data_IF_099190462590
#
_entry.id   IF_099190462590
#
_cell.length_a   1.000
_cell.length_b   1.000
_cell.length_c   1.000
_cell.angle_alpha   90.00
_cell.angle_beta   90.00
_cell.angle_gamma   90.00
#
_symmetry.space_group_name_H-M   'P 1'
#
loop_
_entity.id
_entity.type
_entity.pdbx_description
1 polymer ?
#
# COMPACT_ATOMS: atom_id res chain seq x y z
N UNK A 1 61.33 -31.81 75.34
CA UNK A 1 59.53 -32.49 75.45
C UNK A 1 58.65 -31.71 74.58
N UNK A 2 57.82 -32.19 73.75
CA UNK A 2 56.87 -31.82 73.01
C UNK A 2 57.54 -31.06 71.60
N UNK A 3 56.88 -31.77 70.44
CA UNK A 3 56.85 -31.89 69.35
C UNK A 3 55.83 -31.01 68.53
N UNK A 4 56.52 -30.12 67.82
CA UNK A 4 54.92 -28.98 67.12
C UNK A 4 54.68 -29.54 65.74
N UNK A 5 54.31 -30.20 64.89
CA UNK A 5 53.76 -30.57 63.61
C UNK A 5 53.01 -29.24 63.26
N UNK A 6 53.77 -28.64 61.71
CA UNK A 6 53.66 -27.41 61.06
C UNK A 6 53.12 -28.34 60.18
N UNK A 7 51.44 -28.46 59.47
CA UNK A 7 50.75 -28.43 58.54
C UNK A 7 51.16 -27.74 57.36
N UNK A 8 51.53 -27.65 56.56
CA UNK A 8 51.28 -26.64 55.28
C UNK A 8 50.18 -27.19 54.37
N UNK A 9 49.28 -26.12 54.52
CA UNK A 9 48.34 -25.66 53.72
C UNK A 9 48.49 -25.00 52.28
N UNK A 10 48.01 -25.88 51.18
CA UNK A 10 48.43 -26.12 49.91
C UNK A 10 46.96 -25.47 49.29
N UNK A 11 47.90 -23.70 49.03
CA UNK A 11 47.00 -22.86 48.40
C UNK A 11 46.76 -23.21 46.96
N UNK A 12 45.47 -23.57 46.39
CA UNK A 12 44.95 -23.76 45.28
C UNK A 12 44.54 -23.04 44.27
N UNK A 13 45.69 -22.36 43.64
CA UNK A 13 45.15 -21.32 42.71
C UNK A 13 44.10 -21.23 41.83
N UNK A 14 43.25 -20.72 42.08
CA UNK A 14 42.17 -20.30 40.64
C UNK A 14 42.43 -19.53 39.84
N UNK A 15 42.30 -20.51 38.61
CA UNK A 15 42.41 -19.38 37.38
C UNK A 15 41.54 -18.56 36.62
N UNK A 16 42.37 -17.65 36.56
CA UNK A 16 40.39 -16.92 35.88
C UNK A 16 39.88 -17.68 34.69
N UNK A 17 38.66 -17.98 34.56
CA UNK A 17 38.40 -18.75 33.46
C UNK A 17 38.05 -17.49 32.21
N UNK A 18 38.33 -17.99 31.00
CA UNK A 18 38.65 -16.86 29.91
C UNK A 18 37.29 -17.06 29.66
N UNK A 19 36.48 -15.78 29.79
CA UNK A 19 35.17 -15.21 29.14
C UNK A 19 35.89 -15.48 27.68
N UNK A 20 35.58 -16.57 26.71
CA UNK A 20 35.40 -16.68 25.09
C UNK A 20 34.25 -15.31 24.78
N UNK A 21 34.78 -14.27 24.00
CA UNK A 21 34.03 -13.65 23.59
C UNK A 21 33.13 -14.02 22.10
N UNK A 22 31.88 -14.61 22.32
CA UNK A 22 30.99 -14.81 21.08
C UNK A 22 31.28 -13.51 20.37
N UNK A 23 31.52 -13.99 19.15
CA UNK A 23 32.13 -13.54 17.96
C UNK A 23 30.68 -12.97 17.53
N UNK A 24 29.61 -12.19 17.61
CA UNK A 24 28.67 -11.71 16.84
C UNK A 24 28.92 -11.92 15.49
N UNK A 25 28.13 -12.85 14.70
CA UNK A 25 28.05 -12.92 13.42
C UNK A 25 27.57 -11.84 12.51
N UNK A 26 27.88 -11.12 12.01
CA UNK A 26 27.44 -10.12 11.53
C UNK A 26 26.56 -10.96 10.27
N UNK A 27 25.50 -10.81 10.43
CA UNK A 27 24.22 -11.30 9.24
C UNK A 27 24.76 -10.32 8.03
N UNK A 28 25.35 -11.04 7.08
CA UNK A 28 25.31 -10.25 6.18
C UNK A 28 23.46 -10.20 5.64
N UNK A 29 23.51 -8.83 4.41
CA UNK A 29 22.51 -8.90 3.94
C UNK A 29 22.20 -10.07 3.70
N UNK A 30 20.98 -10.34 4.14
CA UNK A 30 20.23 -11.93 3.12
C UNK A 30 19.97 -11.21 1.88
N UNK A 31 20.38 -11.45 0.80
CA UNK A 31 19.82 -11.30 -0.73
C UNK A 31 18.90 -12.40 -0.83
N UNK A 32 17.60 -11.07 -0.50
CA UNK A 32 16.26 -12.11 -0.77
C UNK A 32 16.36 -12.33 -2.26
N UNK A 33 16.27 -13.56 -2.79
CA UNK A 33 15.85 -13.97 -4.40
C UNK A 33 15.28 -13.19 -4.47
N UNK A 34 15.38 -12.23 -5.75
CA UNK A 34 14.11 -11.84 -6.05
C UNK A 34 13.48 -12.57 -6.92
N UNK A 35 12.03 -13.19 -6.89
CA UNK A 35 11.42 -13.73 -7.10
C UNK A 35 11.21 -13.70 -8.80
N UNK A 36 11.33 -14.35 -9.76
CA UNK A 36 11.58 -13.90 -11.24
C UNK A 36 10.65 -14.79 -11.57
N UNK A 37 9.44 -13.74 -12.40
CA UNK A 37 8.47 -14.52 -13.24
C UNK A 37 9.10 -14.77 -14.78
N UNK A 38 8.06 -15.38 -15.65
CA UNK A 38 8.12 -14.95 -17.27
C UNK A 38 6.63 -14.66 -17.30
N UNK A 39 6.49 -13.97 -18.86
CA UNK A 39 5.99 -13.85 -19.38
C UNK A 39 4.46 -14.95 -19.42
N UNK A 40 4.47 -16.08 -19.40
CA UNK A 40 3.28 -16.62 -19.39
C UNK A 40 2.84 -17.23 -18.16
N UNK A 41 3.59 -16.78 -16.63
CA UNK A 41 2.84 -16.04 -15.53
C UNK A 41 2.41 -15.37 -15.12
N UNK A 42 1.76 -14.80 -16.27
CA UNK A 42 0.91 -13.42 -16.00
C UNK A 42 -0.08 -13.41 -16.07
N UNK A 43 -0.62 -12.72 -14.62
CA UNK A 43 -2.12 -12.42 -14.16
C UNK A 43 -2.41 -11.23 -14.00
N UNK A 44 -3.34 -10.60 -13.92
CA UNK A 44 -4.25 -9.33 -13.56
C UNK A 44 -3.93 -9.28 -11.67
N UNK A 45 -3.71 -8.18 -11.72
CA UNK A 45 -2.85 -8.26 -10.28
C UNK A 45 -1.58 -8.34 -9.94
N UNK A 46 -0.91 -8.76 -11.10
CA UNK A 46 0.46 -9.19 -10.14
C UNK A 46 1.46 -8.24 -10.57
N UNK A 47 1.94 -8.01 -9.61
CA UNK A 47 2.89 -6.52 -9.19
C UNK A 47 4.54 -6.74 -9.96
N UNK A 48 4.97 -6.07 -10.65
CA UNK A 48 6.30 -6.58 -11.47
C UNK A 48 7.10 -5.44 -11.80
N UNK A 49 8.52 -5.07 -11.10
CA UNK A 49 9.42 -4.17 -10.87
C UNK A 49 10.13 -4.09 -12.32
N UNK A 50 9.26 -3.10 -13.21
CA UNK A 50 10.26 -2.63 -14.56
C UNK A 50 11.15 -0.96 -13.92
N UNK A 51 12.29 -0.68 -14.62
CA UNK A 51 13.31 0.26 -14.46
C UNK A 51 13.34 0.72 -13.01
N UNK A 52 13.07 -0.45 -12.24
CA UNK A 52 13.44 0.16 -10.83
C UNK A 52 11.74 0.70 -10.49
N UNK A 53 10.55 0.32 -10.52
CA UNK A 53 9.69 1.45 -10.21
C UNK A 53 8.54 -0.29 -10.23
N UNK A 54 7.80 -0.21 -9.73
CA UNK A 54 6.28 -1.07 -9.06
C UNK A 54 5.85 -0.64 -9.74
N UNK A 55 5.13 -1.98 -10.87
CA UNK A 55 4.06 -1.98 -11.72
C UNK A 55 3.08 -2.76 -11.71
N UNK A 56 2.13 -2.54 -11.51
CA UNK A 56 0.69 -3.61 -11.99
C UNK A 56 -0.24 -3.74 -13.04
N UNK A 57 0.02 -5.29 -13.51
CA UNK A 57 -0.96 -5.71 -14.20
C UNK A 57 -2.25 -5.31 -14.36
N UNK A 58 -3.29 -4.58 -15.22
CA UNK A 58 -4.37 -4.46 -15.23
C UNK A 58 -5.03 -5.17 -15.90
N UNK A 59 -4.66 -5.25 -17.24
CA UNK A 59 -4.58 -6.37 -18.57
C UNK A 59 -3.63 -6.90 -19.18
N UNK A 60 -3.97 -7.87 -19.76
CA UNK A 60 -2.95 -8.97 -20.37
C UNK A 60 -3.62 -9.28 -21.99
N UNK A 61 -3.22 -9.43 -22.83
CA UNK A 61 -3.09 -10.63 -24.11
C UNK A 61 -2.37 -11.26 -24.49
N UNK A 62 -1.78 -12.65 -24.43
CA UNK A 62 -1.10 -13.11 -25.53
C UNK A 62 -1.47 -12.98 -26.70
N UNK A 63 -0.90 -12.94 -27.86
CA UNK A 63 -0.96 -12.65 -29.03
C UNK A 63 0.15 -13.75 -30.16
N UNK A 64 -0.53 -14.85 -30.60
CA UNK A 64 0.28 -15.69 -31.43
C UNK A 64 -0.42 -15.39 -32.82
N UNK A 65 0.88 -14.60 -33.44
CA UNK A 65 0.38 -14.59 -34.64
C UNK A 65 0.95 -15.64 -35.68
N UNK A 66 -0.08 -15.99 -36.75
CA UNK A 66 0.56 -17.40 -37.53
C UNK A 66 1.66 -17.51 -38.06
N UNK A 67 2.16 -16.50 -38.54
CA UNK A 67 3.61 -15.96 -39.04
C UNK A 67 4.32 -15.19 -37.64
N UNK A 68 5.70 -15.62 -37.52
CA UNK A 68 5.89 -14.64 -36.26
C UNK A 68 6.16 -14.95 -34.86
N UNK A 69 7.18 -14.79 -33.62
CA UNK A 69 7.00 -15.15 -32.74
C UNK A 69 5.85 -14.58 -31.88
N UNK A 70 5.88 -14.94 -30.94
CA UNK A 70 4.48 -15.19 -29.91
C UNK A 70 4.86 -13.41 -29.36
N UNK A 71 3.73 -12.72 -28.48
CA UNK A 71 4.11 -11.79 -27.66
C UNK A 71 2.79 -11.43 -26.91
N UNK A 72 3.19 -10.13 -25.84
CA UNK A 72 2.20 -10.29 -24.56
C UNK A 72 2.14 -8.84 -24.41
N UNK A 73 0.65 -8.06 -25.06
CA UNK A 73 0.38 -7.07 -24.75
C UNK A 73 0.06 -7.34 -23.50
N UNK A 74 0.52 -5.85 -22.69
CA UNK A 74 0.20 -5.91 -21.05
C UNK A 74 -0.35 -4.57 -21.21
N UNK A 75 -1.16 -4.19 -20.05
CA UNK A 75 -1.49 -2.49 -19.54
C UNK A 75 -1.25 -2.98 -18.18
N UNK A 76 0.01 -1.79 -17.90
CA UNK A 76 0.79 -1.81 -16.72
C UNK A 76 0.26 -0.26 -15.99
N UNK A 77 -0.05 -0.27 -14.62
CA UNK A 77 0.06 0.66 -14.09
C UNK A 77 0.69 0.76 -12.87
N UNK A 78 1.31 1.74 -12.75
CA UNK A 78 2.28 2.59 -11.97
C UNK A 78 1.63 2.58 -10.64
N UNK A 79 2.54 1.54 -9.62
CA UNK A 79 1.81 2.20 -8.43
C UNK A 79 2.10 3.44 -7.71
N UNK A 80 3.31 4.31 -8.53
CA UNK A 80 3.70 5.94 -7.61
C UNK A 80 3.55 6.34 -7.97
N UNK A 81 2.91 6.61 -9.50
CA UNK A 81 2.03 7.48 -10.32
C UNK A 81 1.12 7.34 -10.90
N UNK A 82 -0.10 6.27 -10.37
CA UNK A 82 -0.94 6.06 -11.03
C UNK A 82 -1.24 5.73 -12.73
N UNK A 83 -0.05 6.46 -13.36
CA UNK A 83 -0.20 6.37 -14.41
C UNK A 83 -0.02 4.87 -15.86
N UNK A 84 -0.97 4.93 -16.72
CA UNK A 84 -1.16 3.33 -17.01
C UNK A 84 -0.31 3.12 -18.33
N UNK A 85 0.38 2.81 -18.74
CA UNK A 85 0.81 2.27 -19.67
C UNK A 85 0.70 1.24 -20.59
N UNK A 86 0.60 0.83 -21.88
CA UNK A 86 0.73 -0.52 -22.49
C UNK A 86 2.10 -0.37 -22.87
N UNK A 87 2.44 -2.11 -22.61
CA UNK A 87 4.09 -2.40 -23.02
C UNK A 87 3.68 -3.83 -23.88
N UNK A 88 4.40 -4.18 -24.76
CA UNK A 88 4.41 -5.38 -25.27
C UNK A 88 5.85 -6.24 -24.66
N UNK A 89 5.40 -7.49 -24.56
CA UNK A 89 6.83 -7.87 -24.12
C UNK A 89 6.80 -9.47 -24.82
N UNK A 90 7.95 -9.76 -25.31
CA UNK A 90 8.46 -11.19 -26.02
C UNK A 90 7.91 -12.22 -24.80
N UNK A 91 7.57 -13.40 -25.69
CA UNK A 91 6.99 -14.37 -24.96
C UNK A 91 8.05 -14.91 -24.37
N UNK A 92 8.09 -15.53 -22.99
CA UNK A 92 9.22 -15.97 -22.63
C UNK A 92 10.31 -15.34 -21.49
N UNK A 93 10.10 -13.76 -21.79
CA UNK A 93 10.81 -12.94 -20.95
C UNK A 93 10.45 -13.24 -19.20
N UNK A 94 11.76 -12.77 -18.94
CA UNK A 94 11.15 -12.93 -17.67
C UNK A 94 11.48 -11.32 -16.73
N UNK A 95 10.95 -11.18 -15.51
CA UNK A 95 10.61 -9.97 -14.94
C UNK A 95 10.91 -10.18 -13.86
N UNK A 96 11.28 -9.33 -12.71
CA UNK A 96 11.55 -9.60 -11.35
C UNK A 96 10.11 -8.89 -10.71
N UNK A 97 9.57 -9.88 -9.96
CA UNK A 97 8.64 -9.59 -8.90
C UNK A 97 8.66 -8.22 -7.65
N UNK A 98 7.77 -7.64 -8.13
CA UNK A 98 8.25 -6.38 -6.97
C UNK A 98 7.07 -7.06 -5.94
N UNK A 99 8.29 -6.61 -4.43
CA UNK A 99 7.90 -6.69 -3.19
C UNK A 99 6.40 -6.16 -2.63
N UNK A 100 5.34 -6.01 -3.17
CA UNK A 100 4.45 -4.94 -2.51
C UNK A 100 3.72 -5.66 -2.03
N UNK A 101 3.52 -4.80 -0.18
CA UNK A 101 2.70 -5.89 0.24
C UNK A 101 1.38 -5.14 0.55
N UNK A 102 0.09 -5.75 1.37
CA UNK A 102 -1.48 -4.86 1.30
C UNK A 102 -2.02 -5.17 2.47
N UNK A 103 -1.42 -3.84 3.17
CA UNK A 103 -2.04 -4.57 5.28
C UNK A 103 -3.75 -3.65 4.86
N UNK A 104 -4.72 -4.07 5.47
CA UNK A 104 -5.96 -3.16 6.03
C UNK A 104 -5.23 -2.81 7.60
N UNK A 105 -5.24 -1.54 7.44
CA UNK A 105 -5.17 -0.23 8.56
C UNK A 105 -6.36 0.95 8.64
N UNK A 106 -6.88 1.02 10.12
CA UNK A 106 -8.06 1.91 10.13
C UNK A 106 -7.20 3.31 10.25
N UNK A 107 -7.68 4.47 9.36
CA UNK A 107 -7.43 5.67 9.39
C UNK A 107 -7.75 6.18 11.19
N UNK A 108 -7.20 7.04 12.01
CA UNK A 108 -6.96 7.52 13.35
C UNK A 108 -6.88 8.60 13.51
N UNK A 109 -6.29 9.36 13.19
CA UNK A 109 -6.21 11.00 13.22
C UNK A 109 -5.30 11.52 12.46
N UNK A 110 -4.74 13.20 12.32
CA UNK A 110 -3.90 13.30 11.60
C UNK A 110 -2.61 14.33 12.28
N UNK A 111 -1.50 13.68 12.00
CA UNK A 111 -0.81 14.55 12.83
C UNK A 111 0.37 15.48 12.17
N UNK A 112 -0.02 16.97 12.10
CA UNK A 112 1.00 17.67 11.20
C UNK A 112 -0.18 17.43 10.03
N UNK A 113 0.61 17.43 8.95
CA UNK A 113 0.25 17.17 7.70
C UNK A 113 0.22 15.57 7.22
N UNK A 114 0.43 14.98 7.99
CA UNK A 114 0.78 13.08 7.79
C UNK A 114 -0.41 12.37 8.31
N UNK A 115 -1.03 11.34 7.93
CA UNK A 115 -1.84 10.67 8.40
C UNK A 115 -1.58 9.51 8.99
N UNK A 116 -2.01 9.38 10.34
CA UNK A 116 -1.58 8.06 11.17
C UNK A 116 -2.48 7.38 11.30
N UNK A 117 -2.14 5.97 10.26
CA UNK A 117 -2.98 4.22 10.72
C UNK A 117 -2.23 3.75 11.39
N UNK A 118 -3.76 2.81 11.60
CA UNK A 118 -3.44 1.80 12.85
C UNK A 118 -4.05 0.58 12.54
N UNK A 119 -2.88 -0.76 12.69
CA UNK A 119 -3.20 -2.04 12.46
C UNK A 119 -3.87 -2.19 13.79
N UNK A 120 -4.96 -2.80 13.70
CA UNK A 120 -6.05 -3.10 14.60
C UNK A 120 -5.63 -4.79 15.19
N UNK A 121 -5.23 -5.54 14.77
CA UNK A 121 -4.51 -6.82 15.13
C UNK A 121 -3.11 -6.85 15.97
N UNK A 122 -2.21 -5.72 15.35
CA UNK A 122 -0.86 -5.44 15.70
C UNK A 122 -0.98 -4.12 16.81
N UNK A 123 -1.43 -3.38 16.78
CA UNK A 123 -1.62 -1.99 17.41
C UNK A 123 -0.50 -0.83 17.03
N UNK A 124 0.46 -1.28 15.68
CA UNK A 124 1.21 -0.52 15.61
C UNK A 124 0.74 0.63 14.32
N UNK A 125 0.83 1.90 14.88
CA UNK A 125 1.03 2.80 13.99
C UNK A 125 1.59 3.08 12.91
N UNK A 126 1.11 3.45 11.91
CA UNK A 126 1.92 4.04 10.62
C UNK A 126 2.03 5.07 10.30
N UNK A 127 2.87 5.91 9.59
CA UNK A 127 2.77 7.53 9.58
C UNK A 127 3.13 7.45 8.12
N UNK A 128 1.73 7.87 7.29
CA UNK A 128 1.36 7.89 5.76
C UNK A 128 1.66 9.65 5.38
N UNK A 129 2.02 9.67 4.04
CA UNK A 129 2.40 11.39 3.84
C UNK A 129 1.07 11.25 3.15
N UNK A 130 0.62 12.84 2.90
CA UNK A 130 -0.70 13.22 2.12
C UNK A 130 -0.25 12.90 0.51
N UNK A 131 0.53 12.50 0.04
CA UNK A 131 0.47 12.40 -1.34
C UNK A 131 0.34 11.09 -1.71
N UNK A 132 0.43 10.32 -0.66
CA UNK A 132 -0.09 8.52 -0.40
C UNK A 132 -1.63 8.55 0.00
N UNK A 133 -2.02 9.26 0.01
CA UNK A 133 -3.43 9.55 0.86
C UNK A 133 -4.24 9.84 -0.25
N UNK A 134 -5.52 9.16 -0.27
CA UNK A 134 -6.99 9.55 -1.32
C UNK A 134 -7.41 10.60 -0.41
N UNK A 135 -8.21 11.60 -1.61
CA UNK A 135 -9.10 12.33 -0.39
C UNK A 135 -10.58 12.30 -0.25
N UNK A 136 -10.85 11.01 0.29
CA UNK A 136 -11.47 10.20 0.44
C UNK A 136 -11.10 9.75 1.62
N UNK A 137 -10.62 9.96 2.21
CA UNK A 137 -9.96 8.91 3.79
C UNK A 137 -11.01 9.94 4.74
N UNK A 138 -11.65 9.36 5.86
CA UNK A 138 -12.13 9.60 6.60
C UNK A 138 -11.70 9.04 7.93
N UNK A 139 -11.98 9.75 8.86
CA UNK A 139 -11.53 9.20 10.21
C UNK A 139 -12.22 7.59 10.53
N UNK A 140 -11.83 6.84 11.43
CA UNK A 140 -12.37 5.55 11.59
C UNK A 140 -12.92 4.64 10.52
N UNK A 141 -12.08 4.79 9.24
CA UNK A 141 -12.29 4.00 7.82
C UNK A 141 -11.00 2.73 7.95
N UNK A 142 -11.11 1.85 7.67
CA UNK A 142 -10.52 1.01 7.28
C UNK A 142 -9.71 0.81 5.43
N UNK A 143 -9.08 1.36 5.82
CA UNK A 143 -8.10 1.46 4.53
C UNK A 143 -6.99 0.37 4.05
N UNK A 144 -6.39 0.01 2.85
CA UNK A 144 -5.71 -1.15 2.22
C UNK A 144 -4.56 -0.12 2.01
N UNK A 145 -3.43 -0.46 3.30
CA UNK A 145 -2.41 0.48 3.15
C UNK A 145 -1.23 -0.26 1.91
N UNK A 146 -0.61 0.18 1.05
CA UNK A 146 0.30 -0.23 -0.10
C UNK A 146 1.36 0.09 0.40
N UNK A 147 2.55 -1.25 0.49
CA UNK A 147 4.02 -0.89 0.78
C UNK A 147 4.76 -1.61 0.05
N UNK A 148 5.69 -0.87 -0.27
CA UNK A 148 6.84 -1.56 -1.65
C UNK A 148 8.12 -1.85 -0.86
N UNK A 149 9.15 -2.68 -0.50
CA UNK A 149 10.40 -2.54 -0.13
C UNK A 149 10.18 -1.72 1.10
N UNK A 150 9.25 -2.14 2.34
CA UNK A 150 8.92 -1.47 3.52
C UNK A 150 8.59 -0.09 2.71
N UNK A 151 8.50 0.93 2.24
CA UNK A 151 7.79 2.58 1.95
C UNK A 151 6.32 2.05 1.61
N UNK A 152 5.58 2.88 2.30
CA UNK A 152 4.37 3.34 2.18
C UNK A 152 4.30 4.25 0.52
N UNK A 153 3.36 3.75 -0.46
CA UNK A 153 3.24 3.54 -1.82
C UNK A 153 1.94 4.03 -2.16
N UNK A 154 1.14 4.05 -1.51
CA UNK A 154 -0.60 4.31 -1.57
C UNK A 154 -1.27 4.02 -0.64
N UNK A 155 -2.38 4.60 -0.14
CA UNK A 155 -3.67 4.35 0.31
C UNK A 155 -5.02 3.93 -0.40
N UNK A 156 -5.26 2.85 -0.29
CA UNK A 156 -6.31 2.42 -1.43
C UNK A 156 -8.17 2.68 -0.20
N UNK A 157 -8.76 3.20 -0.61
CA UNK A 157 -9.81 3.42 -0.02
C UNK A 157 -11.33 2.26 -0.11
N UNK A 158 -11.74 2.03 0.20
CA UNK A 158 -12.67 1.08 0.03
C UNK A 158 -13.57 1.84 -0.99
N UNK A 159 -14.55 1.09 -2.28
CA UNK A 159 -15.05 1.38 -3.36
C UNK A 159 -16.23 0.57 -3.54
N UNK A 160 -17.11 1.01 -4.10
CA UNK A 160 -17.62 1.95 -2.87
C UNK A 160 -18.11 2.45 -2.10
N UNK A 161 -17.91 3.89 -1.15
CA UNK A 161 -18.19 3.94 0.05
C UNK A 161 -19.40 5.01 0.21
N UNK A 162 -20.24 5.13 1.47
CA UNK A 162 -20.97 6.44 1.83
C UNK A 162 -20.56 7.57 2.38
N UNK A 163 -20.45 8.98 1.83
CA UNK A 163 -20.14 9.71 2.94
C UNK A 163 -21.60 10.50 3.00
N UNK A 164 -21.74 11.67 3.85
CA UNK A 164 -22.53 12.87 4.00
C UNK A 164 -22.15 14.10 3.28
N UNK A 165 -22.88 14.85 2.61
CA UNK A 165 -23.10 16.11 2.04
C UNK A 165 -23.01 17.08 2.93
N UNK A 166 -21.54 17.98 3.20
CA UNK A 166 -21.75 19.21 3.88
C UNK A 166 -22.29 20.56 3.31
N UNK A 167 -21.70 20.19 2.31
CA UNK A 167 -21.82 21.57 1.47
C UNK A 167 -22.41 21.57 -0.44
N UNK A 168 -23.79 21.98 -0.35
CA UNK A 168 -23.94 21.87 -1.44
C UNK A 168 -24.39 23.45 -2.45
N UNK A 169 -24.54 24.07 -3.82
CA UNK A 169 -24.91 25.24 -3.79
C UNK A 169 -26.91 24.66 -3.99
N UNK A 170 -27.69 25.76 -3.86
CA UNK A 170 -29.51 25.25 -4.11
C UNK A 170 -29.32 24.86 -5.42
N UNK A 171 -30.22 23.79 -5.96
CA UNK A 171 -30.36 23.10 -6.72
C UNK A 171 -31.53 23.87 -7.92
N UNK A 172 -30.99 25.51 -8.29
CA UNK A 172 -32.10 25.89 -9.27
C UNK A 172 -31.66 25.41 -10.30
N UNK A 173 -33.31 25.04 -10.75
CA UNK A 173 -33.69 24.42 -12.21
C UNK A 173 -33.46 25.17 -12.93
N UNK A 174 -32.53 25.13 -14.03
CA UNK A 174 -32.46 26.08 -14.99
C UNK A 174 -32.82 25.40 -16.28
N UNK A 175 -32.93 26.27 -17.52
CA UNK A 175 -33.56 25.66 -18.15
C UNK A 175 -32.82 25.07 -19.37
N UNK A 176 -32.84 23.66 -18.99
CA UNK A 176 -31.81 22.54 -19.15
C UNK A 176 -33.12 21.21 -19.41
N UNK A 177 -33.01 20.70 -20.86
CA UNK A 177 -33.99 19.49 -20.43
C UNK A 177 -33.44 18.27 -20.04
N UNK A 178 -32.19 18.42 -19.98
CA UNK A 178 -31.25 16.93 -19.09
C UNK A 178 -31.03 17.54 -17.64
N UNK A 179 -30.88 17.03 -17.01
CA UNK A 179 -30.92 17.33 -15.50
C UNK A 179 -29.39 17.84 -15.58
N UNK A 180 -29.52 18.79 -14.39
CA UNK A 180 -28.33 19.12 -14.08
C UNK A 180 -27.99 18.80 -13.25
N UNK A 181 -26.13 18.44 -13.31
CA UNK A 181 -25.65 18.41 -11.80
C UNK A 181 -24.82 19.71 -11.07
N UNK A 182 -24.13 19.13 -10.13
CA UNK A 182 -23.54 20.92 -8.90
C UNK A 182 -22.66 19.97 -8.47
N UNK A 183 -21.71 20.86 -7.60
CA UNK A 183 -20.67 20.17 -7.06
C UNK A 183 -21.37 20.08 -5.71
N UNK A 184 -21.01 19.35 -4.73
CA UNK A 184 -21.23 19.02 -3.59
C UNK A 184 -20.00 18.59 -2.80
N UNK A 185 -20.09 19.53 -1.26
CA UNK A 185 -18.57 19.33 -0.69
C UNK A 185 -18.72 18.03 0.52
N UNK A 186 -18.16 17.23 0.82
CA UNK A 186 -18.53 15.86 1.56
C UNK A 186 -17.65 16.31 2.70
N UNK A 187 -18.28 15.21 4.13
CA UNK A 187 -17.65 14.99 5.02
C UNK A 187 -15.98 15.30 5.08
N UNK A 188 -15.20 14.73 3.93
CA UNK A 188 -14.05 14.82 3.78
C UNK A 188 -13.10 15.83 3.12
N UNK A 189 -13.91 17.32 3.20
CA UNK A 189 -13.36 18.02 2.25
C UNK A 189 -13.47 18.11 0.48
N UNK A 190 -13.55 16.63 0.05
CA UNK A 190 -13.59 16.10 -1.09
C UNK A 190 -14.70 17.14 -2.15
N UNK A 191 -14.73 17.41 -2.96
CA UNK A 191 -15.57 17.89 -4.17
C UNK A 191 -16.40 16.51 -5.17
N UNK A 192 -17.35 16.33 -5.07
CA UNK A 192 -17.79 15.37 -5.69
C UNK A 192 -18.90 16.19 -6.42
N UNK A 193 -19.43 16.01 -8.33
CA UNK A 193 -20.26 16.12 -8.35
C UNK A 193 -21.33 14.94 -8.52
N UNK A 194 -22.64 15.86 -8.00
CA UNK A 194 -23.93 15.08 -8.09
C UNK A 194 -25.26 15.69 -8.67
N UNK A 195 -26.35 14.82 -9.23
CA UNK A 195 -27.53 15.60 -9.49
C UNK A 195 -28.22 16.56 -8.48
N UNK A 196 -28.99 17.66 -8.92
CA UNK A 196 -29.66 18.63 -8.34
C UNK A 196 -30.37 18.82 -7.30
N UNK A 197 -31.33 17.34 -6.85
CA UNK A 197 -31.85 16.52 -5.89
C UNK A 197 -31.05 16.10 -5.09
N UNK A 198 -29.84 15.66 -4.66
CA UNK A 198 -29.16 16.18 -3.83
C UNK A 198 -29.10 17.38 -2.51
N UNK A 199 -29.19 17.40 -1.19
CA UNK A 199 -28.93 18.40 -0.42
C UNK A 199 -27.75 18.37 0.72
N UNK A 200 -27.65 19.14 1.42
CA UNK A 200 -26.76 19.21 2.23
C UNK A 200 -27.66 18.47 3.34
N UNK A 201 -26.54 17.61 3.97
CA UNK A 201 -26.87 15.82 4.83
C UNK A 201 -27.47 14.79 4.32
N UNK A 202 -27.95 15.30 3.05
CA UNK A 202 -27.93 13.82 2.70
C UNK A 202 -26.45 12.72 2.47
N UNK A 203 -26.89 11.64 2.11
CA UNK A 203 -25.98 10.53 2.68
C UNK A 203 -25.99 9.93 1.07
N UNK A 204 -24.24 10.18 0.53
CA UNK A 204 -24.29 9.49 -1.17
C UNK A 204 -23.46 8.50 -1.19
N UNK A 205 -23.60 7.68 -2.09
CA UNK A 205 -22.64 6.75 -2.42
C UNK A 205 -21.84 6.95 -3.79
N UNK A 206 -20.51 7.22 -3.46
CA UNK A 206 -19.29 7.71 -4.02
C UNK A 206 -18.43 6.14 -4.63
N UNK A 207 -18.21 6.64 -5.96
CA UNK A 207 -16.78 5.61 -6.35
C UNK A 207 -15.61 6.18 -5.77
N UNK A 208 -14.97 5.96 -5.18
CA UNK A 208 -13.47 6.81 -4.51
C UNK A 208 -12.46 6.47 -5.11
N UNK A 209 -12.74 5.34 -6.26
CA UNK A 209 -11.47 5.45 -7.52
C UNK A 209 -11.81 6.79 -8.39
N UNK A 210 -12.71 7.21 -9.31
CA UNK A 210 -13.04 8.12 -9.91
C UNK A 210 -13.81 9.54 -9.13
N UNK A 211 -13.84 9.65 -8.19
CA UNK A 211 -14.78 10.60 -7.41
C UNK A 211 -15.85 10.65 -8.00
N UNK A 212 -17.01 10.00 -8.42
CA UNK A 212 -18.06 10.00 -9.06
C UNK A 212 -18.98 9.66 -7.85
N UNK A 213 -20.06 10.43 -8.07
CA UNK A 213 -21.34 9.97 -7.60
C UNK A 213 -22.20 8.81 -8.12
N UNK A 214 -22.57 7.67 -7.21
CA UNK A 214 -23.22 6.44 -7.91
C UNK A 214 -25.02 6.19 -7.53
N UNK A 215 -24.40 6.64 -6.05
CA UNK A 215 -26.51 6.68 -6.02
C UNK A 215 -26.77 7.33 -4.77
N UNK A 216 -27.62 7.47 -4.13
CA UNK A 216 -28.16 8.22 -2.81
C UNK A 216 -27.94 6.49 -2.12
N UNK A 217 -27.94 6.85 -0.66
CA UNK A 217 -27.37 6.01 0.41
C UNK A 217 -28.97 4.98 0.73
#
# INVERSE_FOLDING_TARGET
MLSASSSISSARAFAPARVAKRASATRGPVKVSALTCSTADFKVGLSLEIDSNPWRITEFMHVQPGRGSAFVRTKLRNLLTGNINEKTFRSGEKFELADVSKETMQFTYMDGDDYMFMNMETFEELRVPPVAVNKFVKEGMDCAIVQWNGKVIGCEVPNPFTFTVTETDPGLKGNTASGGDKPATIETGAVVTVPLFVNVGDQIIVNTDEGTYKSRA
#
